data_IF_714650069257
#
_entry.id   IF_714650069257
#
_cell.length_a   1.000
_cell.length_b   1.000
_cell.length_c   1.000
_cell.angle_alpha   90.00
_cell.angle_beta   90.00
_cell.angle_gamma   90.00
#
_symmetry.space_group_name_H-M   'P 1'
#
loop_
_entity.id
_entity.type
_entity.pdbx_description
1 polymer ?
#
# COMPACT_ATOMS: atom_id res chain seq x y z
N UNK A 1 -17.39 1.82 29.52
CA UNK A 1 -17.33 3.08 28.70
C UNK A 1 -18.42 2.58 27.88
N UNK A 2 -19.34 3.98 27.60
CA UNK A 2 -20.12 4.10 26.76
C UNK A 2 -19.94 4.12 25.36
N UNK A 3 -20.23 3.61 24.20
CA UNK A 3 -19.69 3.76 22.98
C UNK A 3 -20.80 4.03 21.90
N UNK A 4 -20.48 5.48 21.23
CA UNK A 4 -21.43 6.16 20.18
C UNK A 4 -20.74 6.17 19.10
N UNK A 5 -21.43 5.92 17.83
CA UNK A 5 -20.72 6.22 16.83
C UNK A 5 -21.04 7.33 16.33
N UNK A 6 -20.17 8.24 16.11
CA UNK A 6 -20.05 9.41 15.93
C UNK A 6 -18.97 9.78 14.97
N UNK A 7 -19.30 10.11 13.35
CA UNK A 7 -18.51 10.46 12.64
C UNK A 7 -17.64 11.91 12.52
N UNK A 8 -17.95 12.92 13.55
CA UNK A 8 -18.40 14.25 13.57
C UNK A 8 -18.33 15.35 12.31
N UNK A 9 -19.61 14.68 11.59
CA UNK A 9 -20.41 15.43 10.66
C UNK A 9 -19.22 15.55 9.33
N UNK A 10 -18.44 14.50 8.86
CA UNK A 10 -17.94 14.14 7.89
C UNK A 10 -18.61 13.48 6.50
N UNK A 11 -19.80 13.07 6.90
CA UNK A 11 -20.11 12.61 5.83
C UNK A 11 -21.27 13.42 5.26
N UNK A 12 -21.95 14.17 6.60
CA UNK A 12 -22.61 15.32 6.25
C UNK A 12 -21.97 16.41 5.64
N UNK A 13 -20.55 16.82 5.71
CA UNK A 13 -19.73 17.35 4.59
C UNK A 13 -19.47 17.25 3.43
N UNK A 14 -20.15 15.74 2.82
CA UNK A 14 -19.88 15.05 1.99
C UNK A 14 -18.48 14.20 1.59
N UNK A 15 -17.83 14.25 2.74
CA UNK A 15 -16.41 13.48 3.03
C UNK A 15 -17.22 11.81 2.81
N UNK A 16 -16.13 10.87 1.87
CA UNK A 16 -16.44 9.62 1.73
C UNK A 16 -15.38 8.50 2.16
N UNK A 17 -15.94 7.45 1.69
CA UNK A 17 -14.69 6.07 2.22
C UNK A 17 -14.32 6.17 3.03
N UNK A 18 -13.20 5.60 3.98
CA UNK A 18 -12.24 5.70 5.00
C UNK A 18 -11.29 6.34 4.80
N UNK A 19 -10.76 7.22 6.03
CA UNK A 19 -9.69 7.63 6.56
C UNK A 19 -9.09 7.99 7.18
N UNK A 20 -8.29 8.54 7.58
CA UNK A 20 -6.88 8.55 8.70
C UNK A 20 -7.66 9.93 9.81
N UNK A 21 -8.46 10.59 9.27
CA UNK A 21 -8.68 11.67 10.14
C UNK A 21 -9.35 12.11 11.31
N UNK A 22 -9.05 10.83 12.23
CA UNK A 22 -9.33 10.58 13.79
C UNK A 22 -9.65 12.17 14.58
N UNK A 23 -8.19 12.52 14.54
CA UNK A 23 -8.24 14.17 14.82
C UNK A 23 -9.26 14.99 14.35
N UNK A 24 -9.44 15.33 13.24
CA UNK A 24 -10.25 16.40 12.81
C UNK A 24 -11.42 15.62 13.19
N UNK A 25 -12.17 14.56 13.56
CA UNK A 25 -13.12 14.32 13.94
C UNK A 25 -13.57 14.48 15.35
N UNK A 26 -12.85 13.73 15.87
CA UNK A 26 -12.72 14.10 17.40
C UNK A 26 -12.69 15.46 17.51
N UNK A 27 -12.04 16.62 17.07
CA UNK A 27 -11.81 18.23 17.40
C UNK A 27 -13.16 18.42 17.30
N UNK A 28 -14.01 18.45 15.97
CA UNK A 28 -15.08 18.57 15.44
C UNK A 28 -16.29 18.27 15.89
N UNK A 29 -16.42 17.30 16.98
CA UNK A 29 -17.13 16.61 18.00
C UNK A 29 -16.85 17.53 19.14
N UNK A 30 -15.87 17.68 19.79
CA UNK A 30 -15.11 18.48 21.34
C UNK A 30 -15.78 19.86 21.09
N UNK A 31 -15.94 20.28 20.12
CA UNK A 31 -15.58 21.97 19.90
C UNK A 31 -17.13 22.40 19.17
N UNK A 32 -17.68 21.55 18.76
CA UNK A 32 -19.22 21.80 17.79
C UNK A 32 -18.66 22.42 16.58
N UNK A 33 -17.98 22.56 15.99
CA UNK A 33 -17.49 23.10 14.79
C UNK A 33 -18.07 22.60 13.43
N UNK A 34 -18.11 22.87 12.05
CA UNK A 34 -18.37 21.87 11.40
C UNK A 34 -17.12 21.32 10.91
N UNK A 35 -17.32 19.91 10.79
CA UNK A 35 -16.34 19.08 10.13
C UNK A 35 -15.60 19.66 9.34
N UNK A 36 -15.97 20.48 8.05
CA UNK A 36 -15.07 20.97 6.88
C UNK A 36 -14.51 21.90 7.42
N UNK A 37 -14.71 22.85 8.24
CA UNK A 37 -14.00 23.85 8.62
C UNK A 37 -12.74 23.66 9.62
N UNK A 38 -13.00 22.71 10.17
CA UNK A 38 -11.94 22.08 11.35
C UNK A 38 -10.67 21.32 10.02
N UNK A 39 -11.48 20.53 9.16
CA UNK A 39 -10.73 20.06 8.13
C UNK A 39 -9.65 20.81 7.82
N UNK A 40 -10.60 21.77 6.56
CA UNK A 40 -9.40 23.23 5.91
C UNK A 40 -8.57 23.46 6.72
N UNK A 41 -8.75 23.73 7.93
CA UNK A 41 -8.01 24.83 8.84
C UNK A 41 -6.43 23.68 9.07
N UNK A 42 -6.96 22.69 9.55
CA UNK A 42 -5.82 21.16 9.97
C UNK A 42 -4.80 21.55 8.80
N UNK A 43 -5.43 21.39 7.47
CA UNK A 43 -5.29 21.26 6.55
C UNK A 43 -3.96 22.27 5.97
N UNK A 44 -4.54 23.89 6.20
CA UNK A 44 -3.58 25.31 6.51
C UNK A 44 -2.34 24.72 7.38
N UNK A 45 -2.83 24.63 8.53
CA UNK A 45 -2.09 24.32 9.70
C UNK A 45 -1.04 23.61 9.44
N UNK A 46 -1.13 22.08 8.93
CA UNK A 46 -0.15 21.35 9.05
C UNK A 46 0.48 21.11 7.79
N UNK A 47 -0.15 21.44 6.52
CA UNK A 47 0.65 21.26 5.13
C UNK A 47 0.46 20.45 4.51
N UNK A 48 -0.60 19.03 5.26
CA UNK A 48 -0.75 18.28 4.55
C UNK A 48 -2.51 17.92 4.52
N UNK A 49 -2.70 17.12 3.86
CA UNK A 49 -4.05 16.50 4.13
C UNK A 49 -4.52 15.81 5.29
N UNK A 50 -5.46 16.01 6.26
CA UNK A 50 -6.05 15.48 7.23
C UNK A 50 -7.05 13.93 7.38
N UNK A 51 -6.43 13.84 5.64
CA UNK A 51 -7.35 12.45 5.65
C UNK A 51 -6.31 11.29 5.93
N UNK A 52 -4.53 11.54 5.70
CA UNK A 52 -3.90 10.79 6.44
C UNK A 52 -3.35 10.77 7.16
N UNK A 53 -4.08 11.77 8.31
CA UNK A 53 -3.68 12.02 9.68
C UNK A 53 -3.34 13.49 9.85
N UNK A 54 -3.14 13.51 11.31
CA UNK A 54 -2.87 14.91 11.69
C UNK A 54 -1.78 14.80 12.98
N UNK A 55 -0.81 15.66 13.16
CA UNK A 55 0.31 15.69 13.90
C UNK A 55 -0.97 16.33 15.09
N UNK A 56 -0.34 15.76 16.15
CA UNK A 56 -0.91 16.70 17.45
C UNK A 56 -0.92 17.57 17.73
N UNK A 57 0.54 18.10 17.71
CA UNK A 57 1.03 19.64 17.50
C UNK A 57 -0.43 20.27 16.73
N UNK A 58 -0.39 20.09 15.71
CA UNK A 58 -1.15 20.89 14.92
C UNK A 58 -2.54 20.82 15.36
N UNK A 59 -3.35 19.96 15.98
CA UNK A 59 -4.27 19.96 16.59
C UNK A 59 -4.45 20.91 17.93
N UNK A 60 -3.48 20.94 18.64
CA UNK A 60 -2.92 21.78 19.59
C UNK A 60 -3.35 22.65 18.98
N UNK A 61 -2.55 23.42 18.28
CA UNK A 61 -2.30 24.64 18.00
C UNK A 61 -3.96 24.93 16.95
N UNK A 62 -4.75 24.36 16.63
CA UNK A 62 -6.10 24.82 16.28
C UNK A 62 -7.04 25.27 17.35
N UNK A 63 -6.92 24.25 18.29
CA UNK A 63 -7.82 24.52 19.62
C UNK A 63 -7.12 25.94 20.25
N UNK A 64 -6.18 25.99 20.21
CA UNK A 64 -5.24 27.36 21.22
C UNK A 64 -5.61 28.74 20.45
N UNK A 65 -5.93 28.41 18.87
CA UNK A 65 -6.36 29.63 18.36
C UNK A 65 -8.16 30.17 18.42
N UNK A 66 -8.89 28.93 19.13
CA UNK A 66 -9.97 29.10 19.65
C UNK A 66 -10.41 29.31 20.94
N UNK A 67 -9.18 29.66 21.47
CA UNK A 67 -9.66 29.67 23.06
C UNK A 67 -9.72 28.38 23.73
N UNK A 68 -9.25 27.36 23.41
CA UNK A 68 -9.37 26.00 23.95
C UNK A 68 -8.28 26.03 24.96
N UNK A 69 -8.45 25.81 26.05
CA UNK A 69 -7.54 25.44 27.50
C UNK A 69 -7.14 23.76 26.83
N UNK A 70 -6.26 23.40 26.46
CA UNK A 70 -5.41 21.85 26.47
C UNK A 70 -4.77 21.75 27.80
N UNK A 71 -5.20 20.97 28.77
CA UNK A 71 -4.46 20.45 29.84
C UNK A 71 -4.18 18.81 30.08
N UNK A 72 -3.05 18.50 30.05
CA UNK A 72 -2.89 17.08 30.25
C UNK A 72 -2.85 16.83 31.50
N UNK A 73 -4.11 16.01 31.38
CA UNK A 73 -4.46 14.69 33.00
C UNK A 73 -3.23 13.61 32.95
N UNK A 74 -3.18 13.99 34.47
CA UNK A 74 -2.13 13.17 35.08
C UNK A 74 -2.56 11.50 35.92
N UNK A 75 -3.67 11.75 35.79
CA UNK A 75 -4.25 10.15 36.29
C UNK A 75 -4.13 8.91 35.36
N UNK A 76 -4.33 8.11 36.29
CA UNK A 76 -3.62 6.44 35.54
C UNK A 76 -4.52 5.66 35.49
N UNK A 77 -5.87 6.12 35.40
CA UNK A 77 -6.93 5.06 35.29
C UNK A 77 -7.98 5.48 34.37
N UNK A 78 -8.68 4.79 33.29
CA UNK A 78 -9.54 4.87 32.22
C UNK A 78 -11.18 5.84 33.47
N UNK A 79 -11.52 4.86 34.52
CA UNK A 79 -12.38 4.41 35.31
C UNK A 79 -12.48 5.78 35.83
N UNK A 80 -10.88 7.12 36.15
CA UNK A 80 -10.88 8.31 36.66
C UNK A 80 -11.50 9.13 36.16
N UNK A 81 -11.82 9.21 34.49
CA UNK A 81 -11.90 10.07 33.89
C UNK A 81 -12.88 11.42 33.89
N UNK A 82 -12.14 12.40 34.30
CA UNK A 82 -12.98 13.67 34.31
C UNK A 82 -14.02 13.95 33.64
N UNK A 83 -15.17 14.25 34.47
CA UNK A 83 -16.30 15.04 33.39
C UNK A 83 -16.05 16.53 32.83
N UNK A 84 -16.79 16.32 31.43
CA UNK A 84 -16.25 17.42 30.20
C UNK A 84 -15.89 16.71 29.42
N UNK A 85 -15.48 17.35 27.73
CA UNK A 85 -14.73 17.08 27.11
C UNK A 85 -13.63 16.82 26.90
N UNK A 86 -13.18 15.44 26.42
CA UNK A 86 -11.86 15.19 26.44
C UNK A 86 -11.58 14.88 25.15
N UNK A 87 -9.99 14.75 24.89
CA UNK A 87 -9.80 14.07 23.39
C UNK A 87 -8.69 13.08 23.91
N UNK A 88 -8.78 11.93 23.96
CA UNK A 88 -8.01 10.45 24.00
C UNK A 88 -7.02 10.27 23.32
N UNK A 89 -5.70 10.30 23.18
CA UNK A 89 -4.72 10.10 22.17
C UNK A 89 -3.90 8.59 22.47
N UNK A 90 -4.34 7.83 21.77
CA UNK A 90 -3.90 6.07 21.76
C UNK A 90 -2.59 6.40 20.43
N UNK A 91 -1.50 5.45 21.18
CA UNK A 91 -0.13 5.00 20.63
C UNK A 91 -0.52 3.48 20.57
N UNK A 92 0.32 3.17 19.21
CA UNK A 92 0.57 1.75 18.91
C UNK A 92 1.60 1.48 19.54
N UNK A 93 1.47 0.23 20.16
CA UNK A 93 2.43 -0.72 21.16
C UNK A 93 3.51 -1.20 19.87
N UNK A 94 3.48 -0.82 18.82
CA UNK A 94 4.49 -1.75 17.61
C UNK A 94 4.63 -0.61 16.42
N UNK A 95 5.64 -0.67 15.98
CA UNK A 95 6.02 0.34 14.97
C UNK A 95 5.35 0.60 13.40
N UNK A 96 4.36 -0.14 13.51
CA UNK A 96 3.57 -0.82 12.00
C UNK A 96 2.61 -0.25 12.38
N UNK A 97 1.73 0.84 12.97
CA UNK A 97 0.58 1.57 12.89
C UNK A 97 0.77 2.87 13.46
N UNK A 98 -0.16 4.13 12.73
CA UNK A 98 -0.22 5.08 13.67
C UNK A 98 -1.15 5.54 15.09
N UNK A 99 -0.98 6.40 15.08
CA UNK A 99 -2.14 6.47 16.24
C UNK A 99 -3.22 7.11 16.24
N UNK A 100 -4.06 6.90 17.05
CA UNK A 100 -5.40 7.42 16.85
C UNK A 100 -5.70 8.65 18.39
N UNK A 101 -7.07 9.49 17.77
CA UNK A 101 -7.33 10.29 18.56
C UNK A 101 -8.77 10.34 18.53
N UNK A 102 -9.65 9.91 19.74
CA UNK A 102 -10.78 9.90 20.08
C UNK A 102 -11.70 10.90 20.98
N UNK A 103 -13.05 10.88 20.44
CA UNK A 103 -13.59 11.94 21.60
C UNK A 103 -14.37 11.65 22.77
N UNK A 104 -13.73 12.16 23.89
CA UNK A 104 -14.66 11.76 25.58
C UNK A 104 -15.59 12.84 25.32
N UNK A 105 -16.87 12.84 25.94
CA UNK A 105 -17.70 13.47 26.53
C UNK A 105 -18.31 12.84 27.45
N UNK A 106 -18.32 13.74 29.21
CA UNK A 106 -19.34 13.11 30.30
C UNK A 106 -18.77 11.28 30.53
N UNK A 107 -18.01 11.20 29.62
CA UNK A 107 -17.37 9.47 29.93
C UNK A 107 -18.17 8.36 28.91
N UNK A 108 -18.95 9.18 27.93
CA UNK A 108 -19.34 9.06 26.44
C UNK A 108 -18.06 8.46 25.64
N UNK A 109 -17.60 7.77 24.94
CA UNK A 109 -16.71 7.81 23.51
C UNK A 109 -17.38 7.76 22.19
N UNK A 110 -17.07 8.80 22.01
CA UNK A 110 -17.34 9.35 20.19
C UNK A 110 -16.58 9.34 19.50
N UNK A 111 -16.88 8.18 18.66
CA UNK A 111 -16.01 7.48 17.12
C UNK A 111 -16.73 6.72 16.39
N UNK A 112 -15.91 6.54 15.24
CA UNK A 112 -16.33 5.57 14.13
C UNK A 112 -15.94 4.01 14.00
N UNK A 113 -14.94 4.06 15.37
CA UNK A 113 -14.07 2.89 15.65
C UNK A 113 -14.21 3.14 17.61
N UNK A 114 -13.71 1.84 18.21
CA UNK A 114 -13.64 1.82 19.37
C UNK A 114 -12.15 1.31 19.99
N UNK A 115 -11.46 2.04 20.14
CA UNK A 115 -9.66 2.23 20.76
C UNK A 115 -9.75 1.30 21.63
N UNK A 116 -10.42 1.40 22.33
CA UNK A 116 -10.29 0.49 23.67
C UNK A 116 -10.42 -1.31 23.81
N UNK A 117 -11.01 -1.39 22.37
CA UNK A 117 -11.17 -3.16 22.10
C UNK A 117 -9.71 -3.61 21.46
N UNK A 118 -8.79 -2.51 21.05
CA UNK A 118 -7.84 -2.54 19.93
C UNK A 118 -6.72 -2.91 21.40
N UNK A 119 -6.35 -4.41 20.84
CA UNK A 119 -5.00 -4.86 21.75
C UNK A 119 -3.74 -4.22 21.45
N UNK A 120 -3.84 -3.79 20.31
CA UNK A 120 -2.17 -2.93 19.62
C UNK A 120 -2.36 -1.82 19.35
N UNK A 121 -3.40 -1.18 20.44
CA UNK A 121 -3.10 0.46 21.03
C UNK A 121 -3.12 0.21 22.56
N UNK A 122 -2.55 1.87 23.31
CA UNK A 122 -2.41 1.90 24.61
C UNK A 122 -2.85 3.67 24.78
N UNK A 123 -3.50 3.71 25.77
CA UNK A 123 -3.33 5.16 25.95
C UNK A 123 -2.87 5.83 26.22
N UNK A 124 -2.38 6.83 25.60
CA UNK A 124 -0.63 7.72 26.11
C UNK A 124 -1.04 8.77 26.64
N UNK A 125 -1.98 9.60 26.11
CA UNK A 125 -2.44 10.92 26.57
C UNK A 125 -3.97 10.76 27.08
N UNK A 126 -4.27 12.11 28.06
CA UNK A 126 -5.30 12.20 28.23
C UNK A 126 -5.55 13.72 27.81
N UNK A 127 -6.20 14.55 27.20
CA UNK A 127 -6.58 15.73 26.97
C UNK A 127 -7.62 16.65 27.61
N UNK A 128 -7.68 17.30 28.56
CA UNK A 128 -8.73 18.16 29.08
C UNK A 128 -9.11 19.38 28.28
N UNK A 129 -10.24 19.29 27.67
CA UNK A 129 -10.44 20.31 26.41
C UNK A 129 -11.38 21.42 27.32
N UNK A 130 -11.16 22.39 27.86
CA UNK A 130 -12.03 23.80 28.08
C UNK A 130 -12.01 24.80 27.70
N UNK A 131 -13.23 25.39 27.64
CA UNK A 131 -13.42 26.94 26.81
C UNK A 131 -14.47 27.53 28.01
N UNK A 132 -13.79 28.61 28.42
CA UNK A 132 -14.78 29.33 29.28
C UNK A 132 -16.30 30.16 28.78
N UNK A 133 -16.09 30.02 26.89
CA UNK A 133 -17.11 30.72 26.58
C UNK A 133 -18.13 29.55 25.85
N UNK A 134 -17.61 28.32 25.23
CA UNK A 134 -18.39 27.13 24.89
C UNK A 134 -19.53 26.74 25.40
N UNK A 135 -20.78 26.83 25.35
CA UNK A 135 -21.21 25.74 25.64
C UNK A 135 -20.64 24.48 25.30
N UNK A 136 -20.61 23.32 25.99
CA UNK A 136 -20.21 22.12 25.40
C UNK A 136 -21.09 22.09 24.47
N UNK A 137 -20.63 21.61 23.55
CA UNK A 137 -21.46 20.60 22.63
C UNK A 137 -22.08 19.32 23.03
N UNK A 138 -23.24 19.14 23.85
CA UNK A 138 -23.80 17.57 23.96
C UNK A 138 -24.48 17.71 22.92
N UNK A 139 -23.86 16.35 21.87
CA UNK A 139 -24.29 15.59 20.71
C UNK A 139 -25.81 15.29 21.37
N UNK A 140 -27.15 16.23 21.08
CA UNK A 140 -28.24 16.20 21.66
C UNK A 140 -28.39 14.56 21.99
N UNK A 141 -28.90 14.25 23.62
CA UNK A 141 -29.17 13.13 24.23
C UNK A 141 -30.85 13.96 24.05
N UNK A 142 -31.25 13.98 22.51
CA UNK A 142 -32.45 14.39 22.62
C UNK A 142 -32.88 12.93 22.16
N UNK A 143 -34.57 12.07 22.74
CA UNK A 143 -34.82 11.08 23.18
C UNK A 143 -35.17 10.22 22.21
N UNK A 144 -34.88 9.23 22.16
CA UNK A 144 -34.72 8.11 22.30
C UNK A 144 -35.49 7.44 20.58
N UNK A 145 -35.43 8.43 19.77
CA UNK A 145 -35.99 8.37 18.38
C UNK A 145 -34.98 8.07 17.27
N UNK A 146 -34.02 8.52 17.28
CA UNK A 146 -32.55 8.40 16.54
C UNK A 146 -31.65 7.52 16.20
N UNK A 147 -31.84 6.17 17.48
CA UNK A 147 -30.94 4.77 16.98
C UNK A 147 -30.41 4.22 15.36
N UNK A 148 -32.27 4.73 14.66
CA UNK A 148 -32.66 4.03 13.71
C UNK A 148 -32.10 5.18 12.46
N UNK A 149 -32.15 6.60 13.14
CA UNK A 149 -31.77 7.68 11.78
C UNK A 149 -30.24 7.41 11.47
N UNK A 150 -29.39 7.30 12.47
CA UNK A 150 -27.83 7.39 11.78
C UNK A 150 -26.72 6.32 11.50
N UNK A 151 -27.97 5.35 11.77
CA UNK A 151 -27.98 3.91 10.27
C UNK A 151 -28.04 4.02 8.86
N UNK A 152 -29.49 4.74 8.96
CA UNK A 152 -29.97 4.92 7.96
C UNK A 152 -29.06 6.14 7.14
N UNK A 153 -28.57 6.96 7.47
CA UNK A 153 -27.81 8.31 6.99
C UNK A 153 -26.22 7.48 6.72
N UNK A 154 -25.80 6.55 7.41
CA UNK A 154 -25.17 6.17 7.14
C UNK A 154 -24.67 5.14 6.07
N UNK A 155 -25.81 4.25 6.01
CA UNK A 155 -26.44 3.60 4.91
C UNK A 155 -26.56 4.21 3.64
N UNK A 156 -26.92 5.84 3.42
CA UNK A 156 -26.94 6.47 2.35
C UNK A 156 -25.88 7.03 2.01
N UNK A 157 -24.97 7.18 2.94
CA UNK A 157 -23.89 7.90 2.56
C UNK A 157 -22.82 6.43 1.99
N UNK A 158 -23.14 5.59 2.43
CA UNK A 158 -22.02 4.50 1.84
C UNK A 158 -23.05 4.39 0.71
N UNK A 159 -23.84 4.09 0.35
CA UNK A 159 -24.69 3.88 -1.17
C UNK A 159 -24.20 4.98 -1.76
N UNK A 160 -24.09 6.19 -1.77
CA UNK A 160 -23.56 7.36 -2.15
C UNK A 160 -22.33 7.42 -2.71
N UNK A 161 -21.35 6.57 -1.95
CA UNK A 161 -19.78 6.70 -1.91
C UNK A 161 -19.84 5.36 -3.08
N UNK A 162 -20.43 4.26 -3.11
CA UNK A 162 -20.44 3.17 -4.03
C UNK A 162 -20.41 3.67 -5.67
N UNK A 163 -21.70 4.48 -5.48
CA UNK A 163 -22.13 4.77 -6.79
C UNK A 163 -21.39 5.29 -7.19
N UNK A 164 -20.54 6.93 -6.52
CA UNK A 164 -19.57 7.66 -7.01
C UNK A 164 -18.80 6.86 -7.60
N UNK A 165 -18.19 5.86 -6.68
CA UNK A 165 -16.76 4.75 -7.11
C UNK A 165 -17.22 4.20 -8.39
N UNK A 166 -18.49 3.80 -8.77
CA UNK A 166 -18.60 3.14 -9.76
C UNK A 166 -18.68 3.61 -10.91
N UNK A 167 -19.15 5.26 -10.86
CA UNK A 167 -19.45 6.60 -12.19
C UNK A 167 -17.33 6.79 -12.38
N UNK A 168 -16.55 7.01 -10.91
CA UNK A 168 -15.41 7.23 -11.83
C UNK A 168 -14.39 6.18 -12.53
N UNK A 169 -14.73 4.92 -11.89
CA UNK A 169 -14.43 3.39 -12.47
C UNK A 169 -14.91 3.19 -13.82
N UNK A 170 -16.42 3.65 -14.46
CA UNK A 170 -16.87 3.57 -15.57
C UNK A 170 -15.92 5.10 -16.23
N UNK A 171 -16.11 6.03 -15.37
CA UNK A 171 -14.92 7.13 -16.33
C UNK A 171 -13.60 6.28 -16.90
N UNK A 172 -12.68 6.11 -15.94
CA UNK A 172 -11.63 5.41 -15.53
C UNK A 172 -11.54 4.63 -17.06
N UNK A 173 -12.27 3.37 -17.31
CA UNK A 173 -12.67 2.75 -17.83
C UNK A 173 -12.82 3.19 -19.85
N UNK A 174 -13.44 4.35 -20.05
CA UNK A 174 -13.37 5.19 -20.93
C UNK A 174 -12.18 5.81 -21.35
N UNK A 175 -11.55 6.04 -20.60
CA UNK A 175 -9.83 6.87 -20.80
C UNK A 175 -9.03 6.24 -20.60
N UNK A 176 -9.18 4.69 -20.34
CA UNK A 176 -8.30 3.65 -20.72
C UNK A 176 -8.43 2.91 -22.26
N UNK A 177 -9.67 2.98 -23.06
CA UNK A 177 -10.35 2.38 -23.79
C UNK A 177 -9.47 2.47 -24.90
N UNK A 178 -8.66 2.10 -25.77
CA UNK A 178 -7.84 2.55 -27.10
C UNK A 178 -8.54 2.71 -28.02
N UNK A 179 -10.05 2.27 -28.28
CA UNK A 179 -11.17 2.13 -28.77
C UNK A 179 -11.89 3.73 -28.41
N UNK A 180 -11.88 4.04 -27.78
CA UNK A 180 -12.11 5.45 -27.07
C UNK A 180 -11.56 6.96 -28.31
N UNK A 181 -12.38 7.77 -28.54
CA UNK A 181 -11.84 9.19 -29.26
C UNK A 181 -10.92 9.74 -28.59
N UNK A 182 -10.20 10.60 -28.84
CA UNK A 182 -9.21 11.88 -27.60
C UNK A 182 -10.03 12.50 -27.16
N UNK A 183 -11.19 13.04 -27.80
CA UNK A 183 -12.36 14.26 -27.10
C UNK A 183 -12.81 13.54 -26.12
N UNK A 184 -13.20 12.27 -26.08
CA UNK A 184 -13.73 11.34 -25.01
C UNK A 184 -12.66 10.84 -24.10
N UNK A 185 -11.74 10.23 -24.19
CA UNK A 185 -10.66 10.89 -23.06
C UNK A 185 -10.50 11.25 -22.33
N UNK A 186 -10.12 12.98 -22.79
CA UNK A 186 -10.27 14.17 -22.24
C UNK A 186 -11.81 14.29 -21.32
N UNK A 187 -12.68 14.07 -21.73
CA UNK A 187 -14.09 14.53 -20.82
C UNK A 187 -14.12 13.77 -20.03
N UNK A 188 -13.71 12.37 -19.80
CA UNK A 188 -13.15 11.49 -19.27
C UNK A 188 -12.34 11.86 -18.05
N UNK A 189 -11.18 11.95 -18.19
CA UNK A 189 -10.28 12.22 -17.21
C UNK A 189 -10.96 12.96 -16.33
N UNK A 190 -11.44 14.87 -17.47
CA UNK A 190 -11.50 16.03 -16.58
C UNK A 190 -12.73 15.89 -15.26
N UNK A 191 -14.13 14.97 -15.74
CA UNK A 191 -15.16 14.54 -15.00
C UNK A 191 -14.93 13.56 -13.65
N UNK A 192 -13.95 12.88 -14.13
CA UNK A 192 -12.88 12.05 -13.22
C UNK A 192 -12.49 12.88 -12.35
N UNK A 193 -11.31 13.58 -12.40
CA UNK A 193 -10.57 14.47 -11.52
C UNK A 193 -11.70 15.37 -11.06
N UNK A 194 -12.79 15.96 -10.94
CA UNK A 194 -13.99 16.82 -10.95
C UNK A 194 -14.70 16.34 -9.58
N UNK A 195 -15.12 14.81 -10.01
CA UNK A 195 -15.56 13.95 -9.16
C UNK A 195 -14.44 13.48 -8.06
N UNK A 196 -13.32 13.37 -8.30
CA UNK A 196 -12.06 12.89 -7.09
C UNK A 196 -12.20 14.20 -6.02
N UNK A 197 -11.93 15.49 -6.51
CA UNK A 197 -11.45 16.84 -5.47
C UNK A 197 -12.56 16.93 -4.82
N UNK A 198 -14.57 16.94 -5.74
CA UNK A 198 -15.55 17.14 -5.07
C UNK A 198 -15.54 16.18 -3.83
N UNK A 199 -15.14 14.92 -4.06
CA UNK A 199 -15.55 13.67 -2.97
C UNK A 199 -14.03 13.39 -2.18
N UNK A 200 -13.18 14.25 -2.22
CA UNK A 200 -11.72 13.59 -1.57
C UNK A 200 -11.25 12.63 -2.28
N UNK A 201 -11.41 11.96 -2.65
CA UNK A 201 -10.98 10.64 -3.29
C UNK A 201 -9.88 10.61 -3.94
N UNK A 202 -8.92 9.92 -3.67
CA UNK A 202 -7.52 9.31 -3.72
C UNK A 202 -7.70 8.81 -4.83
N UNK A 203 -6.58 8.34 -5.77
CA UNK A 203 -6.06 7.13 -6.71
C UNK A 203 -6.56 6.06 -6.24
N UNK A 204 -5.72 5.32 -5.09
CA UNK A 204 -6.23 4.30 -4.67
C UNK A 204 -7.51 4.10 -4.25
N UNK A 205 -8.24 4.77 -4.07
CA UNK A 205 -9.79 4.54 -3.65
C UNK A 205 -10.30 3.72 -5.11
N UNK A 206 -9.79 4.43 -6.29
CA UNK A 206 -10.32 3.82 -7.50
C UNK A 206 -10.10 2.74 -8.02
N UNK A 207 -8.92 1.87 -7.37
CA UNK A 207 -8.46 0.42 -7.57
C UNK A 207 -9.64 -0.23 -6.84
N UNK A 208 -9.73 -1.45 -8.03
CA UNK A 208 -10.79 -2.36 -7.77
C UNK A 208 -10.24 -3.31 -6.66
N UNK A 209 -10.43 -2.74 -5.28
CA UNK A 209 -9.49 -4.39 -4.62
C UNK A 209 -10.72 -5.37 -4.80
N UNK A 210 -12.01 -5.34 -5.04
CA UNK A 210 -12.59 -6.64 -5.79
C UNK A 210 -11.73 -7.59 -6.87
N UNK A 211 -10.93 -6.83 -7.87
CA UNK A 211 -10.27 -8.11 -8.52
C UNK A 211 -8.96 -8.59 -7.63
N UNK A 212 -7.93 -7.85 -6.65
CA UNK A 212 -7.39 -8.14 -6.07
C UNK A 212 -7.60 -9.46 -5.26
N UNK A 213 -8.52 -9.08 -4.81
CA UNK A 213 -9.07 -10.13 -3.75
C UNK A 213 -9.80 -11.51 -4.08
N UNK A 214 -9.98 -11.32 -5.97
CA UNK A 214 -10.60 -12.70 -6.00
C UNK A 214 -9.36 -13.45 -6.68
N UNK A 215 -7.90 -12.70 -6.93
CA UNK A 215 -6.95 -13.34 -7.09
C UNK A 215 -6.32 -14.56 -6.03
N UNK A 216 -6.55 -15.59 -6.67
CA UNK A 216 -5.97 -16.52 -5.80
C UNK A 216 -4.23 -16.11 -5.41
N UNK A 217 -3.65 -16.41 -4.21
CA UNK A 217 -2.44 -15.96 -3.89
C UNK A 217 -2.00 -17.17 -3.15
N UNK A 218 -0.62 -17.32 -3.75
CA UNK A 218 0.05 -19.14 -3.35
C UNK A 218 1.38 -18.10 -3.39
N UNK A 219 2.26 -19.38 -2.81
CA UNK A 219 3.77 -19.78 -2.44
C UNK A 219 4.77 -20.67 -3.09
N UNK A 220 5.35 -20.86 -3.30
CA UNK A 220 6.37 -22.31 -4.20
C UNK A 220 7.56 -21.88 -3.55
N UNK A 221 8.45 -22.92 -3.41
CA UNK A 221 9.91 -23.14 -2.94
C UNK A 221 10.46 -23.42 -4.36
N UNK A 222 11.59 -23.09 -4.86
CA UNK A 222 12.74 -23.76 -5.80
C UNK A 222 13.54 -23.73 -4.71
N UNK A 223 14.08 -25.31 -4.82
CA UNK A 223 15.39 -25.78 -4.09
C UNK A 223 16.67 -25.40 -4.68
N UNK A 224 17.43 -24.85 -4.01
CA UNK A 224 18.82 -24.45 -4.71
C UNK A 224 19.59 -25.39 -4.78
N UNK A 225 20.51 -25.84 -5.59
CA UNK A 225 21.60 -26.62 -6.24
C UNK A 225 22.78 -26.48 -5.13
N UNK A 226 23.13 -26.01 -4.38
CA UNK A 226 24.06 -25.32 -2.96
C UNK A 226 23.53 -25.36 -1.91
N UNK A 227 24.32 -26.30 -0.92
CA UNK A 227 23.91 -25.50 0.72
C UNK A 227 23.73 -23.99 1.16
N UNK A 228 24.53 -23.58 0.36
CA UNK A 228 24.22 -21.70 0.55
C UNK A 228 23.69 -21.18 -0.91
N UNK A 229 23.27 -19.95 -0.98
CA UNK A 229 22.77 -19.68 -2.18
C UNK A 229 23.70 -18.93 -2.97
N UNK A 230 23.59 -19.35 -4.13
CA UNK A 230 24.84 -18.06 -4.59
C UNK A 230 24.73 -16.80 -5.16
N UNK A 231 25.47 -16.04 -5.11
CA UNK A 231 24.66 -14.32 -5.31
C UNK A 231 23.98 -14.63 -6.57
N UNK A 232 24.48 -14.76 -7.72
CA UNK A 232 23.97 -15.27 -8.77
C UNK A 232 22.36 -15.45 -8.90
N UNK A 233 21.95 -16.71 -7.95
CA UNK A 233 21.39 -17.31 -7.98
C UNK A 233 20.07 -15.83 -7.60
N UNK A 234 20.38 -15.36 -6.69
CA UNK A 234 19.83 -14.43 -5.92
C UNK A 234 19.03 -12.89 -6.95
N UNK A 235 20.46 -12.73 -7.77
CA UNK A 235 20.62 -11.54 -9.25
C UNK A 235 19.57 -11.96 -10.20
N UNK A 236 19.12 -13.62 -10.30
CA UNK A 236 18.28 -14.29 -11.27
C UNK A 236 16.92 -14.14 -10.60
N UNK A 237 16.59 -14.80 -9.37
CA UNK A 237 15.06 -14.38 -9.24
C UNK A 237 14.56 -13.14 -8.91
N UNK A 238 15.79 -12.14 -8.62
CA UNK A 238 15.63 -10.64 -9.14
C UNK A 238 14.81 -10.30 -9.94
N UNK A 239 15.79 -10.07 -10.96
CA UNK A 239 15.72 -10.33 -12.67
C UNK A 239 14.07 -10.45 -13.07
N UNK A 240 13.78 -12.08 -12.59
CA UNK A 240 12.73 -12.65 -12.73
C UNK A 240 11.64 -11.71 -12.29
N UNK A 241 11.50 -10.87 -10.95
CA UNK A 241 10.77 -10.34 -10.49
C UNK A 241 10.85 -8.98 -10.22
N UNK A 242 11.56 -8.57 -11.48
CA UNK A 242 11.30 -7.23 -11.72
C UNK A 242 11.33 -7.08 -13.28
N UNK A 243 11.85 -8.41 -14.08
CA UNK A 243 11.82 -7.40 -15.68
C UNK A 243 10.91 -8.73 -16.46
N UNK A 244 10.46 -9.87 -15.87
CA UNK A 244 9.86 -10.19 -16.49
C UNK A 244 8.38 -10.66 -15.97
N UNK A 245 8.06 -11.39 -14.51
CA UNK A 245 7.09 -11.48 -13.39
C UNK A 245 6.88 -10.41 -12.46
N UNK A 246 6.75 -8.94 -12.66
CA UNK A 246 6.65 -7.70 -11.66
C UNK A 246 5.77 -7.88 -10.65
N UNK A 247 4.53 -8.92 -10.81
CA UNK A 247 3.64 -8.78 -9.65
C UNK A 247 4.18 -10.50 -8.70
N UNK A 248 5.27 -10.70 -9.37
CA UNK A 248 5.56 -11.88 -8.33
C UNK A 248 6.69 -11.24 -7.23
N UNK A 249 7.10 -11.67 -6.15
CA UNK A 249 7.52 -11.35 -5.15
C UNK A 249 8.71 -12.76 -4.48
N UNK A 250 9.97 -12.16 -3.76
CA UNK A 250 10.23 -13.56 -4.00
C UNK A 250 11.17 -13.58 -2.61
N UNK A 251 11.83 -14.20 -1.89
CA UNK A 251 12.53 -14.44 -0.37
C UNK A 251 13.19 -15.36 -0.36
N UNK A 252 14.21 -15.84 0.39
CA UNK A 252 15.38 -16.21 0.56
C UNK A 252 14.69 -16.87 2.28
N UNK A 253 14.75 -18.80 2.52
CA UNK A 253 14.51 -18.90 3.97
C UNK A 253 15.87 -20.68 3.48
N UNK A 254 16.19 -20.72 4.90
CA UNK A 254 16.97 -22.25 5.42
C UNK A 254 15.82 -23.43 5.67
N UNK A 255 15.74 -24.28 5.35
CA UNK A 255 15.01 -25.36 6.04
C UNK A 255 16.31 -26.41 6.01
N UNK A 256 16.64 -26.72 7.08
CA UNK A 256 17.65 -27.61 7.20
C UNK A 256 19.12 -27.10 7.08
N UNK A 257 19.37 -27.97 6.02
CA UNK A 257 20.88 -27.95 5.34
C UNK A 257 20.97 -27.12 3.98
N UNK A 258 18.99 -26.86 3.77
CA UNK A 258 18.90 -26.67 2.30
C UNK A 258 18.60 -25.20 2.44
N UNK A 259 19.32 -24.76 1.50
CA UNK A 259 18.59 -23.33 1.17
C UNK A 259 17.46 -23.21 -0.03
N UNK A 260 16.58 -22.59 0.14
CA UNK A 260 14.92 -22.56 -0.84
C UNK A 260 15.04 -21.33 -1.00
N UNK A 261 14.65 -20.49 -2.30
CA UNK A 261 13.93 -19.64 -2.86
C UNK A 261 12.66 -19.65 -2.85
N UNK A 262 11.94 -18.99 -2.42
CA UNK A 262 10.10 -18.95 -2.37
C UNK A 262 9.79 -17.82 -2.72
N UNK A 263 9.50 -18.22 -4.32
CA UNK A 263 8.50 -17.17 -4.82
C UNK A 263 6.55 -16.71 -4.57
N UNK A 264 6.50 -15.71 -4.29
CA UNK A 264 5.07 -15.37 -4.05
C UNK A 264 4.07 -14.35 -4.75
N UNK A 265 2.54 -14.59 -4.69
CA UNK A 265 1.97 -13.50 -5.37
C UNK A 265 1.02 -14.62 -6.05
N UNK A 266 0.63 -13.63 -6.97
CA UNK A 266 -0.89 -14.45 -7.84
C UNK A 266 -0.36 -15.79 -8.38
N UNK A 267 -0.87 -16.89 -8.14
CA UNK A 267 -0.94 -18.20 -8.55
C UNK A 267 -0.33 -18.50 -9.70
N UNK A 268 -0.79 -18.47 -10.92
CA UNK A 268 -0.31 -18.35 -12.15
C UNK A 268 1.04 -18.08 -12.54
N UNK A 269 0.99 -16.46 -12.02
CA UNK A 269 2.36 -15.71 -12.09
C UNK A 269 3.86 -16.60 -11.05
N UNK A 270 3.48 -16.86 -10.42
CA UNK A 270 4.58 -17.52 -9.61
C UNK A 270 4.60 -18.67 -9.96
N UNK A 271 3.68 -19.93 -10.59
CA UNK A 271 3.70 -20.71 -10.99
C UNK A 271 4.66 -20.85 -12.10
N UNK A 272 4.64 -19.90 -13.45
CA UNK A 272 5.46 -19.93 -14.20
C UNK A 272 6.91 -19.17 -14.08
N UNK A 273 6.54 -18.15 -13.14
CA UNK A 273 7.90 -17.55 -12.55
C UNK A 273 8.62 -18.65 -11.84
N UNK A 274 8.53 -19.28 -11.22
CA UNK A 274 8.95 -20.56 -11.13
C UNK A 274 9.78 -21.64 -11.83
N UNK A 275 8.86 -22.36 -12.82
CA UNK A 275 9.32 -22.81 -14.80
C UNK A 275 10.48 -22.27 -14.95
N UNK A 276 10.28 -21.03 -15.02
CA UNK A 276 11.33 -20.28 -15.71
C UNK A 276 12.35 -20.36 -15.05
N UNK A 277 12.15 -19.77 -13.73
CA UNK A 277 13.51 -19.67 -12.97
C UNK A 277 14.42 -21.46 -12.72
N UNK A 278 13.73 -22.28 -12.69
CA UNK A 278 14.07 -23.29 -12.85
C UNK A 278 14.93 -23.98 -14.43
N UNK A 279 14.13 -23.38 -15.01
CA UNK A 279 14.97 -23.52 -16.52
C UNK A 279 16.28 -22.72 -16.63
N UNK A 280 16.12 -21.57 -16.75
CA UNK A 280 17.55 -20.75 -16.39
C UNK A 280 18.48 -20.89 -15.29
N UNK A 281 18.06 -21.82 -14.16
CA UNK A 281 19.10 -21.87 -13.15
C UNK A 281 19.69 -22.92 -13.89
N UNK A 282 19.16 -23.85 -14.37
CA UNK A 282 19.75 -25.18 -15.09
C UNK A 282 20.87 -24.88 -16.20
N UNK A 283 20.49 -24.28 -17.22
CA UNK A 283 20.80 -23.76 -17.79
C UNK A 283 22.47 -22.84 -17.68
N UNK A 284 22.07 -22.10 -16.88
CA UNK A 284 23.29 -20.86 -16.54
C UNK A 284 24.05 -21.82 -15.66
N UNK A 285 23.72 -22.69 -14.65
CA UNK A 285 24.58 -23.42 -13.90
C UNK A 285 25.45 -24.74 -14.79
N UNK A 286 24.54 -25.20 -15.78
CA UNK A 286 25.21 -26.36 -17.16
C UNK A 286 26.24 -25.78 -17.71
N UNK A 287 25.97 -24.11 -18.40
CA UNK A 287 27.06 -23.37 -19.13
C UNK A 287 28.47 -23.22 -18.09
N UNK A 288 28.32 -22.78 -17.08
CA UNK A 288 28.99 -22.80 -15.97
C UNK A 288 30.38 -23.46 -15.58
N UNK A 289 29.12 -25.00 -15.67
CA UNK A 289 30.03 -26.46 -15.53
C UNK A 289 31.14 -26.99 -16.52
N UNK A 290 30.27 -26.59 -17.82
CA UNK A 290 31.00 -27.03 -18.98
C UNK A 290 32.45 -26.23 -19.39
N UNK A 291 32.41 -24.63 -18.96
CA UNK A 291 33.22 -24.18 -19.25
C UNK A 291 34.67 -23.78 -18.11
N UNK A 292 33.93 -24.00 -16.86
CA UNK A 292 35.04 -23.47 -15.64
C UNK A 292 34.44 -24.42 -14.55
N UNK A 293 34.12 -25.74 -14.81
CA UNK A 293 33.95 -27.00 -13.55
C UNK A 293 33.30 -26.59 -12.60
N UNK A 294 32.43 -25.88 -12.45
CA UNK A 294 32.17 -25.45 -11.02
C UNK A 294 30.76 -24.35 -11.57
N UNK A 295 29.71 -23.49 -10.93
CA UNK A 295 28.96 -22.72 -10.95
C UNK A 295 28.91 -22.00 -9.36
N UNK A 296 29.34 -22.48 -8.45
CA UNK A 296 29.56 -22.08 -7.02
C UNK A 296 30.55 -21.29 -6.67
N UNK A 297 31.87 -21.33 -6.82
CA UNK A 297 33.13 -20.55 -6.93
C UNK A 297 33.92 -20.56 -7.90
N UNK A 298 34.58 -19.31 -7.67
CA UNK A 298 35.74 -18.96 -8.41
C UNK A 298 35.10 -18.63 -10.04
N UNK A 299 35.87 -18.65 -11.12
CA UNK A 299 35.26 -18.66 -12.50
C UNK A 299 34.14 -18.53 -12.77
N UNK A 300 33.71 -19.67 -12.39
CA UNK A 300 32.52 -20.29 -12.96
C UNK A 300 31.04 -19.58 -12.09
N UNK A 301 30.75 -19.28 -10.69
CA UNK A 301 30.27 -18.34 -10.42
C UNK A 301 30.19 -16.40 -10.71
N UNK A 302 31.34 -16.48 -11.36
CA UNK A 302 31.93 -14.85 -11.92
C UNK A 302 31.46 -15.14 -13.46
N UNK A 303 31.48 -16.34 -14.23
CA UNK A 303 30.47 -16.41 -15.23
C UNK A 303 28.89 -16.78 -15.61
N UNK A 304 28.52 -17.06 -13.88
CA UNK A 304 27.29 -17.26 -13.80
C UNK A 304 26.74 -15.96 -13.23
N UNK A 305 26.98 -15.18 -13.02
CA UNK A 305 26.78 -13.78 -12.18
C UNK A 305 26.76 -12.83 -13.75
N UNK A 306 28.03 -12.84 -14.39
CA UNK A 306 27.98 -11.97 -15.45
C UNK A 306 27.14 -12.31 -16.60
N UNK A 307 26.42 -14.15 -16.46
CA UNK A 307 24.98 -14.29 -17.37
C UNK A 307 23.91 -13.92 -17.16
N UNK A 308 23.49 -13.57 -15.90
CA UNK A 308 22.62 -13.25 -15.10
C UNK A 308 22.55 -11.19 -15.32
N UNK A 309 23.25 -10.50 -15.19
CA UNK A 309 23.64 -9.26 -15.65
C UNK A 309 23.82 -9.35 -17.46
N UNK A 310 24.13 -10.08 -18.08
CA UNK A 310 23.54 -9.94 -19.35
C UNK A 310 22.31 -9.74 -20.07
N UNK A 311 21.42 -10.42 -19.30
CA UNK A 311 19.74 -10.69 -19.34
C UNK A 311 19.21 -9.90 -19.98
N UNK A 312 18.98 -9.62 -21.18
CA UNK A 312 17.84 -8.23 -21.28
C UNK A 312 16.92 -7.48 -20.71
N UNK A 313 16.65 -6.43 -20.50
CA UNK A 313 16.25 -5.76 -19.29
C UNK A 313 14.72 -5.07 -19.89
N UNK A 314 13.20 -4.64 -19.84
CA UNK A 314 12.88 -4.10 -20.42
C UNK A 314 12.73 -2.36 -19.72
N UNK A 315 13.84 -2.37 -18.97
CA UNK A 315 14.01 -0.40 -18.43
C UNK A 315 14.37 -0.01 -19.52
N UNK A 316 15.65 -0.84 -20.28
CA UNK A 316 16.21 0.00 -21.31
C UNK A 316 15.46 0.97 -22.31
N UNK A 317 14.31 0.06 -22.50
CA UNK A 317 13.42 0.59 -23.74
C UNK A 317 12.37 0.88 -23.06
N UNK A 318 12.08 1.40 -22.10
CA UNK A 318 11.10 2.33 -20.99
C UNK A 318 11.91 3.57 -21.13
N UNK A 319 13.28 3.79 -20.92
CA UNK A 319 13.77 4.64 -20.27
C UNK A 319 14.21 5.54 -21.88
N UNK A 320 14.10 5.00 -23.09
CA UNK A 320 14.00 5.78 -23.91
C UNK A 320 13.22 6.20 -24.95
N UNK A 321 11.62 5.16 -24.73
CA UNK A 321 10.65 5.83 -24.78
C UNK A 321 9.70 6.81 -24.19
N UNK A 322 10.14 7.11 -22.86
CA UNK A 322 9.80 8.24 -22.04
C UNK A 322 10.59 9.71 -22.62
N UNK A 323 11.28 9.48 -23.17
CA UNK A 323 11.58 11.19 -23.95
C UNK A 323 10.87 11.07 -24.55
N UNK A 324 9.69 11.02 -25.21
CA UNK A 324 8.72 11.50 -26.50
C UNK A 324 7.01 11.84 -26.11
N UNK A 325 7.09 11.91 -24.72
CA UNK A 325 5.50 12.18 -24.54
C UNK A 325 4.60 12.11 -23.50
N UNK A 326 4.73 13.46 -23.10
CA UNK A 326 3.34 13.65 -21.67
C UNK A 326 2.52 12.37 -21.17
N UNK A 327 1.58 11.80 -22.20
CA UNK A 327 0.52 11.05 -22.36
C UNK A 327 0.88 9.50 -21.99
N UNK A 328 1.94 9.08 -22.14
CA UNK A 328 2.47 8.03 -21.97
C UNK A 328 2.56 7.72 -20.39
N UNK A 329 3.20 8.82 -20.09
CA UNK A 329 3.27 9.17 -18.28
C UNK A 329 1.68 8.41 -17.46
N UNK A 330 0.62 8.68 -17.77
CA UNK A 330 -0.30 8.15 -16.96
C UNK A 330 -0.63 7.31 -16.95
N UNK A 331 -0.40 5.99 -18.13
CA UNK A 331 -0.61 4.26 -18.26
C UNK A 331 0.18 3.80 -17.41
N UNK A 332 1.64 4.23 -17.73
CA UNK A 332 2.59 3.57 -16.96
C UNK A 332 2.58 3.83 -15.23
N UNK A 333 2.45 4.73 -14.63
CA UNK A 333 2.08 5.26 -13.13
C UNK A 333 0.63 4.27 -12.54
N UNK A 334 -0.05 3.91 -13.61
CA UNK A 334 -1.45 3.38 -13.37
C UNK A 334 -0.90 1.34 -13.16
N UNK A 335 -0.29 1.53 -14.10
CA UNK A 335 0.09 -0.09 -14.38
C UNK A 335 1.70 -0.32 -12.72
N UNK A 336 2.37 0.65 -12.13
CA UNK A 336 2.64 1.03 -10.89
C UNK A 336 2.20 0.38 -10.22
N UNK A 337 0.76 1.44 -10.26
CA UNK A 337 0.03 2.13 -9.25
C UNK A 337 -0.29 0.54 -8.45
N UNK A 338 -0.65 -0.37 -9.59
CA UNK A 338 -1.88 -1.61 -9.56
C UNK A 338 -0.62 -2.99 -8.72
N UNK A 339 0.72 -2.83 -9.81
CA UNK A 339 1.70 -3.54 -9.42
C UNK A 339 1.71 -3.49 -7.67
N UNK A 340 2.17 -1.79 -7.22
CA UNK A 340 1.88 -2.09 -5.50
C UNK A 340 1.03 -2.55 -5.12
N UNK A 341 -0.29 -2.21 -5.16
CA UNK A 341 -1.53 -2.93 -4.58
C UNK A 341 -1.51 -4.69 -4.64
N UNK A 342 -1.26 -5.02 -5.61
CA UNK A 342 -0.54 -6.23 -6.05
C UNK A 342 0.55 -6.87 -4.68
N UNK A 343 1.81 -6.17 -4.37
CA UNK A 343 2.32 -6.16 -3.67
C UNK A 343 2.25 -6.54 -2.39
N UNK A 344 1.29 -5.22 -2.35
CA UNK A 344 0.55 -4.81 -0.94
C UNK A 344 0.08 -6.21 -0.46
N UNK A 345 -0.73 -6.61 -1.35
CA UNK A 345 -1.93 -7.59 -0.67
C UNK A 345 -1.04 -8.85 -0.79
N UNK A 346 0.03 -9.06 -1.76
CA UNK A 346 0.59 -10.96 -1.34
C UNK A 346 1.77 -10.58 -0.17
N UNK A 347 2.18 -9.52 0.10
CA UNK A 347 2.83 -9.12 1.82
C UNK A 347 1.62 -9.46 2.83
N UNK A 348 0.59 -8.95 2.59
CA UNK A 348 -0.46 -9.23 3.81
C UNK A 348 -0.88 -10.97 3.47
N UNK A 349 -0.65 -10.79 2.47
CA UNK A 349 -1.47 -12.37 2.57
C UNK A 349 -0.47 -13.46 2.87
N UNK A 350 1.03 -12.84 2.57
CA UNK A 350 1.98 -13.66 3.26
C UNK A 350 1.94 -14.07 4.76
N UNK A 351 1.88 -12.47 5.46
CA UNK A 351 1.85 -12.53 6.57
C UNK A 351 0.36 -13.37 7.62
N UNK A 352 -0.64 -13.72 6.91
CA UNK A 352 -1.98 -13.51 7.52
C UNK A 352 -1.98 -15.45 7.22
N UNK A 353 -2.10 -16.25 6.00
CA UNK A 353 -1.68 -17.38 5.51
C UNK A 353 -0.84 -17.99 5.85
N UNK A 354 0.30 -17.12 5.50
CA UNK A 354 2.05 -18.06 5.63
C UNK A 354 2.55 -17.77 7.52
N UNK A 355 1.71 -16.83 8.39
CA UNK A 355 2.68 -16.25 9.28
C UNK A 355 4.41 -15.76 9.19
N UNK A 356 4.53 -14.95 7.72
CA UNK A 356 5.54 -14.69 7.64
C UNK A 356 5.85 -13.37 7.51
N UNK A 357 6.84 -12.60 8.21
CA UNK A 357 7.13 -11.43 7.91
C UNK A 357 8.13 -11.31 7.89
N UNK A 358 8.31 -10.71 6.35
CA UNK A 358 9.68 -10.32 5.58
C UNK A 358 10.51 -9.37 6.63
N UNK A 359 11.69 -9.83 6.93
CA UNK A 359 13.00 -8.39 7.25
C UNK A 359 13.81 -8.14 6.11
N UNK A 360 13.88 -6.59 5.94
CA UNK A 360 14.92 -6.13 5.02
C UNK A 360 16.50 -6.28 5.39
N UNK A 361 16.60 -7.59 5.12
CA UNK A 361 18.06 -7.99 5.39
C UNK A 361 19.20 -7.68 4.79
N UNK A 362 20.19 -6.75 5.62
CA UNK A 362 21.44 -6.45 4.35
C UNK A 362 22.11 -7.93 3.90
N UNK A 363 21.97 -7.64 2.70
CA UNK A 363 22.80 -8.45 1.88
C UNK A 363 24.32 -8.09 2.19
N UNK A 364 24.74 -9.04 3.27
CA UNK A 364 26.58 -9.20 3.26
C UNK A 364 26.80 -10.15 2.45
N UNK A 365 27.09 -9.67 1.19
CA UNK A 365 28.05 -10.78 0.69
C UNK A 365 29.33 -10.20 0.18
N UNK A 366 30.47 -10.92 0.78
CA UNK A 366 31.70 -10.34 0.12
C UNK A 366 31.84 -12.09 -0.09
N UNK A 367 32.69 -11.09 -1.61
CA UNK A 367 33.42 -12.57 -2.20
C UNK A 367 34.71 -12.23 -2.74
N UNK A 368 35.11 -13.04 -1.93
CA UNK A 368 36.95 -13.15 -2.10
C UNK A 368 37.37 -13.13 -3.77
N UNK A 369 36.78 -13.88 -4.93
CA UNK A 369 37.52 -13.93 -5.86
C UNK A 369 36.85 -13.73 -7.04
N UNK A 370 36.83 -12.36 -7.30
CA UNK A 370 36.08 -12.05 -8.66
C UNK A 370 36.93 -12.01 -10.29
N UNK A 371 35.90 -12.70 -11.02
CA UNK A 371 37.53 -13.07 -12.83
C UNK A 371 36.55 -12.56 -13.47
N UNK A 372 36.85 -11.48 -13.46
CA UNK A 372 36.92 -10.40 -14.61
C UNK A 372 36.64 -10.84 -15.71
N UNK A 373 37.46 -11.72 -16.15
CA UNK A 373 37.21 -12.32 -17.71
C UNK A 373 35.97 -13.28 -18.02
N UNK A 374 35.75 -14.00 -16.98
CA UNK A 374 34.84 -15.45 -16.72
C UNK A 374 33.39 -14.32 -16.97
N UNK A 375 33.26 -13.57 -16.22
CA UNK A 375 31.53 -12.46 -15.86
C UNK A 375 31.61 -11.91 -17.17
N UNK A 376 33.04 -10.86 -17.60
CA UNK A 376 32.51 -10.27 -19.31
C UNK A 376 31.89 -11.72 -20.08
N UNK A 377 32.59 -12.92 -20.67
CA UNK A 377 31.98 -14.13 -21.01
C UNK A 377 30.61 -14.28 -20.64
N UNK A 378 30.51 -14.26 -19.26
CA UNK A 378 28.65 -14.67 -18.97
C UNK A 378 28.02 -13.74 -19.41
N UNK A 379 28.08 -12.22 -19.72
CA UNK A 379 27.71 -11.08 -19.73
C UNK A 379 27.25 -11.31 -21.41
N UNK A 380 28.20 -11.67 -22.10
CA UNK A 380 28.04 -11.75 -23.75
C UNK A 380 27.16 -12.89 -23.72
N UNK A 381 27.14 -14.01 -23.42
CA UNK A 381 26.19 -15.66 -23.40
C UNK A 381 25.17 -15.12 -22.80
N UNK A 382 24.71 -13.95 -21.90
CA UNK A 382 23.43 -14.05 -21.15
C UNK A 382 22.90 -12.96 -22.21
N UNK A 383 23.65 -11.77 -22.89
CA UNK A 383 22.75 -10.97 -24.31
C UNK A 383 22.19 -11.53 -25.22
N UNK A 384 22.83 -12.65 -25.37
CA UNK A 384 22.39 -13.91 -25.92
C UNK A 384 21.03 -14.64 -25.93
N UNK A 385 20.80 -14.80 -24.83
CA UNK A 385 19.76 -15.61 -24.11
C UNK A 385 18.42 -15.29 -24.82
N UNK A 386 17.58 -15.49 -25.88
CA UNK A 386 16.41 -14.94 -26.27
C UNK A 386 15.25 -15.99 -25.49
N UNK A 387 15.15 -15.31 -24.59
CA UNK A 387 13.71 -15.58 -23.92
C UNK A 387 12.16 -15.42 -24.52
N UNK A 388 12.19 -14.12 -25.49
CA UNK A 388 10.91 -13.97 -26.59
C UNK A 388 10.75 -14.93 -27.43
N UNK A 389 10.46 -16.22 -27.01
CA UNK A 389 10.56 -16.95 -27.92
C UNK A 389 9.99 -16.46 -29.65
N UNK A 390 10.47 -16.08 -30.32
CA UNK A 390 10.48 -15.84 -31.79
C UNK A 390 8.95 -15.45 -31.68
N UNK A 391 8.09 -14.43 -31.06
CA UNK A 391 6.63 -14.01 -31.23
C UNK A 391 6.32 -13.47 -32.93
N UNK A 392 7.13 -14.41 -34.01
CA UNK A 392 6.80 -13.55 -35.23
C UNK A 392 5.51 -13.84 -35.08
N UNK A 393 4.73 -12.68 -35.80
CA UNK A 393 3.13 -12.61 -36.01
C UNK A 393 3.22 -13.99 -37.02
N UNK A 394 2.82 -14.91 -36.83
CA UNK A 394 2.28 -16.00 -38.16
C UNK A 394 1.35 -16.01 -38.60
N UNK A 395 1.43 -15.02 -39.91
CA UNK A 395 0.36 -14.56 -40.86
C UNK A 395 -0.23 -16.10 -41.16
N UNK A 396 -1.96 -15.58 -41.43
CA UNK A 396 -2.67 -16.87 -41.84
C UNK A 396 -2.33 -16.63 -43.28
N UNK A 397 -1.66 -17.20 -44.20
CA UNK A 397 -1.42 -17.25 -45.65
C UNK A 397 -3.06 -18.20 -46.00
N UNK A 398 -3.58 -17.56 -46.56
CA UNK A 398 -5.07 -18.45 -47.61
C UNK A 398 -4.30 -19.32 -48.94
N UNK A 399 -4.27 -20.47 -49.00
CA UNK A 399 -4.15 -21.23 -49.98
C UNK A 399 -5.05 -20.93 -50.98
#
# INVERSE_FOLDING_TARGET
MEFVWHDGGRAACGFVGQAGDCVTRSVAIVTGDKYRDVYDRMAQLGGSTPRSGVRVSVMRQYLAERNWNVTDWDGRWASQLPEGALLLNFEPLGRSRTGHISCVIDRVLYDTWQPFEDPTLRLAEVLICSNEQAHVYRPGVGGNDDTAGGNEESRLTQQEYERILKRVRALHRTASNEASTEGEIRNAMRAMQALMLQHNLSRSDIVDDGEIVRMGMTRRACPLNGKRACQWEASLAFYLTTDIFPSVQHYRQTVGHRSLYWFYGPVDDVQQSLELYREMLMTIATAARLRYGTHVRGSGASYAEGYVHGLPRNHAEQEAASATGDVVMSQNALIQSRMLAVHDAANNWLFQECGIRLRSGGTRYGRGDFDRAAHSKGKADGAKHDYAGKVGQKRIGHQ
#
